data_IF_735311559172
#
_entry.id   IF_735311559172
#
_cell.length_a   1.000
_cell.length_b   1.000
_cell.length_c   1.000
_cell.angle_alpha   90.00
_cell.angle_beta   90.00
_cell.angle_gamma   90.00
#
_symmetry.space_group_name_H-M   'P 1'
#
loop_
_entity.id
_entity.type
_entity.pdbx_description
1 polymer ?
#
# COMPACT_ATOMS: atom_id res chain seq x y z
N UNK A 1 -3.68 13.65 14.82
CA UNK A 1 -4.07 12.56 13.80
C UNK A 1 -4.30 12.55 12.14
N UNK A 2 -3.59 11.74 11.59
CA UNK A 2 -2.91 11.47 9.84
C UNK A 2 -4.76 11.62 9.82
N UNK A 3 -5.33 12.07 9.04
CA UNK A 3 -6.74 11.87 8.96
C UNK A 3 -7.50 11.05 8.23
N UNK A 4 -6.75 10.41 7.21
CA UNK A 4 -6.96 9.33 6.34
C UNK A 4 -7.27 7.96 6.63
N UNK A 5 -6.49 7.37 8.50
CA UNK A 5 -6.86 6.14 8.76
C UNK A 5 -8.02 6.44 9.57
N UNK A 6 -9.18 5.59 9.00
CA UNK A 6 -10.26 5.46 10.12
C UNK A 6 -9.65 4.75 11.12
N UNK A 7 -8.56 3.61 11.59
CA UNK A 7 -8.20 2.82 12.75
C UNK A 7 -6.54 3.47 13.40
N UNK A 8 -6.49 4.37 12.78
CA UNK A 8 -5.36 4.86 13.47
C UNK A 8 -5.16 5.66 14.77
N UNK A 9 -4.05 4.96 15.09
CA UNK A 9 -3.83 5.67 16.41
C UNK A 9 -3.14 6.64 17.04
N UNK A 10 -2.90 7.35 17.76
CA UNK A 10 -2.03 8.76 18.30
C UNK A 10 -0.44 8.21 17.81
N UNK A 11 0.13 6.68 18.13
CA UNK A 11 1.16 6.30 18.23
C UNK A 11 1.60 6.35 16.65
N UNK A 12 0.90 6.66 15.71
CA UNK A 12 1.36 6.34 14.18
C UNK A 12 2.25 7.43 13.66
N UNK A 13 2.24 8.24 13.92
CA UNK A 13 2.70 9.32 13.73
C UNK A 13 3.99 9.30 13.52
N UNK A 14 4.95 9.27 14.30
CA UNK A 14 6.44 9.02 14.66
C UNK A 14 6.73 7.29 13.42
N UNK A 15 5.86 6.63 13.59
CA UNK A 15 6.50 5.37 13.15
C UNK A 15 5.68 5.81 11.47
N UNK A 16 4.87 6.21 10.78
CA UNK A 16 4.75 7.29 9.52
C UNK A 16 5.93 7.63 9.06
N UNK A 17 6.61 8.81 9.88
CA UNK A 17 7.03 9.40 9.82
C UNK A 17 9.05 8.64 9.44
N UNK A 18 8.85 7.98 10.33
CA UNK A 18 10.33 7.20 10.37
C UNK A 18 10.39 6.14 9.16
N UNK A 19 9.28 5.61 9.00
CA UNK A 19 8.64 4.77 7.74
C UNK A 19 9.23 5.73 6.01
N UNK A 20 8.43 7.37 5.94
CA UNK A 20 8.70 7.83 4.75
C UNK A 20 10.64 8.22 4.89
N UNK A 21 11.02 8.25 5.97
CA UNK A 21 12.23 8.23 6.06
C UNK A 21 13.08 7.48 5.74
N UNK A 22 12.68 6.01 5.84
CA UNK A 22 14.05 4.85 5.71
C UNK A 22 13.52 4.33 4.11
N UNK A 23 12.10 4.42 4.12
CA UNK A 23 11.78 3.43 2.66
C UNK A 23 11.07 4.40 1.57
N UNK A 24 11.89 3.71 0.57
CA UNK A 24 10.76 3.95 -0.19
C UNK A 24 9.36 4.47 -0.16
N UNK A 25 8.84 6.09 -0.73
CA UNK A 25 7.53 6.50 -0.82
C UNK A 25 7.09 7.17 -1.83
N UNK A 26 6.04 7.20 -2.11
CA UNK A 26 5.33 8.08 -3.56
C UNK A 26 4.46 9.26 -2.97
N UNK A 27 4.06 10.35 -3.29
CA UNK A 27 2.97 10.90 -3.43
C UNK A 27 2.83 11.50 -4.79
N UNK A 28 1.05 11.84 -5.40
CA UNK A 28 0.96 12.78 -6.14
C UNK A 28 0.63 14.23 -5.73
N UNK A 29 0.85 15.12 -6.32
CA UNK A 29 0.46 16.52 -5.88
C UNK A 29 -0.21 17.34 -7.28
N UNK A 30 -1.50 18.12 -6.76
CA UNK A 30 -2.23 18.90 -7.85
C UNK A 30 -2.22 20.31 -6.99
N UNK A 31 -1.38 21.43 -7.70
CA UNK A 31 -1.36 22.61 -7.62
C UNK A 31 -0.86 22.53 -6.16
N UNK A 32 0.27 21.76 -5.71
CA UNK A 32 1.18 21.96 -4.46
C UNK A 32 0.42 21.14 -3.64
N UNK A 33 -1.25 20.44 -3.50
CA UNK A 33 -1.51 20.22 -2.67
C UNK A 33 -1.59 18.73 -3.36
N UNK A 34 -1.40 17.80 -2.04
CA UNK A 34 -0.95 15.87 -2.09
C UNK A 34 -2.41 15.72 -2.38
N UNK A 35 -2.73 14.88 -3.05
CA UNK A 35 -3.99 14.21 -3.71
C UNK A 35 -3.91 12.45 -4.02
N UNK A 36 -2.66 11.61 -3.50
CA UNK A 36 -2.66 10.32 -3.14
C UNK A 36 -1.38 9.91 -2.57
N UNK A 37 -0.73 9.07 -1.81
CA UNK A 37 0.17 8.31 -1.30
C UNK A 37 0.25 6.94 -1.60
N UNK A 38 1.85 6.54 -1.44
CA UNK A 38 1.87 5.04 -1.36
C UNK A 38 2.82 5.06 -0.27
N UNK A 39 3.19 3.98 0.73
CA UNK A 39 4.23 3.76 1.48
C UNK A 39 4.32 2.22 1.40
N UNK A 40 5.49 1.54 2.51
CA UNK A 40 5.66 0.71 2.94
C UNK A 40 5.19 0.38 4.06
N UNK A 41 4.81 -0.82 4.65
CA UNK A 41 4.29 -1.10 6.10
C UNK A 41 5.76 -1.68 6.40
N UNK A 42 5.79 -1.80 7.80
CA UNK A 42 7.37 -1.96 8.64
C UNK A 42 8.00 -3.33 8.12
N UNK A 43 7.24 -4.52 8.04
CA UNK A 43 7.83 -5.86 7.37
C UNK A 43 8.44 -5.50 5.41
N UNK A 44 8.24 -4.22 4.51
CA UNK A 44 8.76 -3.83 3.77
C UNK A 44 7.78 -4.22 2.36
N UNK A 45 6.21 -4.56 2.58
CA UNK A 45 5.63 -4.70 1.80
C UNK A 45 4.64 -3.31 1.47
N UNK A 46 4.48 -3.20 0.11
CA UNK A 46 3.25 -2.27 -0.18
C UNK A 46 1.86 -2.19 0.62
N UNK A 47 1.89 -1.43 1.23
CA UNK A 47 0.33 -0.91 2.09
C UNK A 47 0.45 0.27 2.17
N UNK A 48 -1.02 0.78 2.35
CA UNK A 48 -0.91 2.35 2.93
C UNK A 48 -1.23 2.95 1.63
N UNK A 49 -1.91 2.44 0.80
CA UNK A 49 -2.45 3.37 -0.57
C UNK A 49 -3.83 3.65 -0.49
N UNK A 50 -3.73 5.04 -0.54
CA UNK A 50 -4.53 6.13 -0.52
C UNK A 50 -4.68 7.24 -1.40
N UNK A 51 -5.92 7.28 -2.08
CA UNK A 51 -5.93 8.50 -2.99
C UNK A 51 -7.11 9.13 -2.19
N UNK A 52 -7.13 10.71 -2.42
CA UNK A 52 -8.40 11.11 -1.54
C UNK A 52 -9.64 11.20 -2.74
N UNK A 53 -11.00 11.24 -2.23
CA UNK A 53 -11.93 10.77 -2.63
C UNK A 53 -12.17 11.74 -4.32
N UNK A 54 -12.45 12.60 -3.96
CA UNK A 54 -12.31 14.12 -4.70
C UNK A 54 -11.83 13.83 -6.29
N UNK A 55 -10.49 12.48 -5.86
CA UNK A 55 -9.56 12.55 -6.73
C UNK A 55 -9.41 11.13 -7.26
N UNK A 56 -10.77 9.95 -7.08
CA UNK A 56 -10.40 8.82 -7.41
C UNK A 56 -10.90 8.78 -8.79
N UNK A 57 -11.04 7.49 -9.27
CA UNK A 57 -11.34 7.41 -11.03
C UNK A 57 -10.44 7.98 -12.09
N UNK A 58 -9.08 8.59 -11.28
CA UNK A 58 -8.35 9.11 -12.37
C UNK A 58 -7.11 8.44 -12.79
N UNK A 59 -7.30 7.43 -12.46
CA UNK A 59 -6.16 6.24 -13.06
C UNK A 59 -5.12 6.68 -11.63
N UNK A 60 -4.82 7.45 -10.43
CA UNK A 60 -3.86 7.72 -9.89
C UNK A 60 -2.81 6.60 -8.85
N UNK A 61 -4.30 5.78 -8.83
CA UNK A 61 -3.91 4.58 -8.20
C UNK A 61 -3.00 3.38 -8.35
N UNK A 62 -3.27 3.47 -9.83
CA UNK A 62 -1.87 2.68 -10.42
C UNK A 62 -0.79 3.13 -10.72
N UNK A 63 -0.91 4.69 -11.17
CA UNK A 63 0.12 5.35 -11.13
C UNK A 63 0.87 5.60 -10.11
N UNK A 64 0.59 5.69 -8.78
CA UNK A 64 1.22 5.59 -7.48
C UNK A 64 2.01 4.35 -7.17
N UNK A 65 1.01 2.56 -7.54
CA UNK A 65 1.54 1.21 -7.21
C UNK A 65 2.46 1.25 -8.00
N UNK A 66 2.47 1.98 -9.00
CA UNK A 66 3.64 1.29 -10.59
C UNK A 66 4.81 2.20 -10.16
N UNK A 67 5.34 3.57 -9.47
CA UNK A 67 5.80 4.50 -9.40
C UNK A 67 6.73 3.97 -8.13
N UNK A 68 5.78 3.73 -7.44
CA UNK A 68 6.32 3.33 -5.54
C UNK A 68 6.88 1.92 -6.32
N UNK A 69 6.26 0.34 -6.98
CA UNK A 69 7.33 -0.87 -7.12
C UNK A 69 8.12 -0.25 -7.77
N UNK A 70 8.51 0.80 -8.53
CA UNK A 70 9.86 1.01 -9.50
C UNK A 70 10.61 1.45 -8.36
N UNK A 71 10.51 2.29 -7.46
CA UNK A 71 11.15 3.22 -6.45
C UNK A 71 12.10 1.77 -5.10
N UNK A 72 10.71 0.78 -4.98
CA UNK A 72 11.52 -0.10 -4.42
C UNK A 72 12.33 -1.30 -5.35
N UNK A 73 11.93 -1.65 -6.70
CA UNK A 73 13.19 -2.47 -7.10
C UNK A 73 14.44 -1.68 -7.46
N UNK A 74 14.58 -0.51 -7.55
CA UNK A 74 15.39 0.57 -7.61
C UNK A 74 16.75 0.66 -6.08
N UNK A 75 15.41 -0.08 -5.15
CA UNK A 75 16.45 0.21 -4.08
C UNK A 75 16.57 -1.39 -3.68
N UNK A 76 16.79 -2.34 -4.35
CA UNK A 76 17.04 -3.76 -4.11
C UNK A 76 16.09 -4.34 -3.78
N UNK A 77 15.27 -3.96 -3.14
CA UNK A 77 14.09 -4.80 -2.64
C UNK A 77 13.20 -5.21 -3.58
N UNK A 78 12.57 -7.00 -2.84
CA UNK A 78 11.04 -7.38 -4.09
C UNK A 78 10.02 -7.03 -3.25
N UNK A 79 9.09 -7.00 -4.75
CA UNK A 79 7.94 -5.76 -4.72
C UNK A 79 6.83 -6.96 -4.21
N UNK A 80 6.22 -6.98 -2.86
CA UNK A 80 4.87 -7.28 -2.87
C UNK A 80 4.20 -6.38 -2.04
N UNK A 81 2.29 -6.69 -1.98
CA UNK A 81 1.30 -6.15 -1.74
C UNK A 81 0.68 -6.38 -0.79
N UNK A 82 0.45 -6.11 0.02
CA UNK A 82 -0.94 -6.67 1.09
C UNK A 82 -2.26 -6.05 0.54
N UNK A 83 -3.39 -6.72 0.41
CA UNK A 83 -4.46 -5.98 -0.09
C UNK A 83 -5.71 -6.86 0.61
N UNK A 84 -6.58 -5.89 1.65
CA UNK A 84 -7.10 -6.44 2.82
C UNK A 84 -8.75 -7.21 2.09
N UNK A 85 -8.91 -7.97 2.83
CA UNK A 85 -9.74 -8.91 2.14
C UNK A 85 -11.21 -8.70 1.82
N UNK A 86 -11.98 -7.37 2.23
CA UNK A 86 -13.01 -6.58 2.20
C UNK A 86 -12.83 -5.97 0.95
N UNK A 87 -11.68 -5.30 0.31
CA UNK A 87 -11.17 -4.62 -0.79
C UNK A 87 -11.33 -5.25 -2.32
N UNK A 88 -12.76 -5.71 -2.53
CA UNK A 88 -12.80 -6.90 -3.59
C UNK A 88 -12.57 -5.65 -4.72
N UNK A 89 -12.66 -4.48 -4.96
CA UNK A 89 -11.96 -3.76 -6.07
C UNK A 89 -11.44 -4.38 -6.58
N UNK A 90 -10.04 -3.86 -5.58
CA UNK A 90 -8.74 -3.79 -5.64
C UNK A 90 -8.02 -5.29 -6.10
N UNK A 91 -9.07 -6.24 -5.63
CA UNK A 91 -8.62 -7.64 -5.53
C UNK A 91 -8.60 -7.94 -6.72
N UNK A 92 -9.75 -7.69 -7.71
CA UNK A 92 -10.30 -8.18 -8.90
C UNK A 92 -9.27 -7.52 -9.73
N UNK A 93 -9.06 -5.86 -9.77
CA UNK A 93 -7.74 -5.17 -10.65
C UNK A 93 -6.81 -5.72 -10.71
N UNK A 94 -6.68 -6.24 -9.73
CA UNK A 94 -4.88 -6.87 -8.94
C UNK A 94 -4.82 -7.96 -9.88
N UNK A 95 -5.52 -8.31 -9.88
CA UNK A 95 -6.14 -9.95 -10.62
C UNK A 95 -5.88 -10.48 -12.04
N UNK A 96 -6.35 -8.98 -12.04
CA UNK A 96 -6.66 -8.66 -14.06
C UNK A 96 -5.09 -8.10 -14.72
N UNK A 97 -4.21 -7.86 -13.43
CA UNK A 97 -3.19 -7.30 -14.27
C UNK A 97 -2.12 -8.15 -14.67
N UNK A 98 -1.30 -7.89 -15.47
CA UNK A 98 -0.30 -8.47 -15.99
C UNK A 98 1.38 -8.53 -15.05
N UNK A 99 1.40 -7.81 -14.63
CA UNK A 99 2.37 -7.15 -13.48
C UNK A 99 2.11 -7.47 -12.21
N UNK A 100 1.44 -8.22 -11.94
CA UNK A 100 1.06 -8.59 -10.36
C UNK A 100 0.33 -10.52 -10.65
N UNK A 101 1.62 -11.62 -9.87
CA UNK A 101 1.15 -12.88 -9.55
C UNK A 101 0.59 -12.66 -7.89
N UNK A 102 -0.11 -13.69 -8.24
CA UNK A 102 -0.73 -14.15 -6.72
C UNK A 102 0.04 -15.08 -5.86
N UNK A 103 0.69 -14.62 -4.69
CA UNK A 103 1.26 -15.36 -3.71
C UNK A 103 0.50 -16.87 -3.44
N UNK A 104 1.06 -17.87 -3.55
CA UNK A 104 0.67 -19.06 -3.13
C UNK A 104 1.59 -19.94 -2.20
N UNK A 105 1.43 -20.93 -1.28
CA UNK A 105 1.79 -21.63 -0.39
C UNK A 105 2.24 -22.79 -1.69
N UNK A 106 2.36 -24.49 -1.03
CA UNK A 106 2.86 -24.95 -1.56
C UNK A 106 1.74 -26.20 -2.16
N UNK A 107 0.46 -25.68 -1.94
CA UNK A 107 -0.71 -26.62 -2.52
C UNK A 107 -1.68 -25.43 -3.24
N UNK A 108 -0.45 -24.67 -3.52
CA UNK A 108 -1.60 -24.34 -4.75
C UNK A 108 -2.44 -22.80 -4.30
N UNK A 109 -2.86 -22.96 -2.81
CA UNK A 109 -3.63 -21.93 -2.27
C UNK A 109 -3.20 -20.57 -1.97
N UNK A 110 -4.59 -19.66 -2.20
CA UNK A 110 -3.99 -18.17 -1.66
C UNK A 110 -3.41 -18.10 -0.41
N UNK A 111 -2.06 -17.12 -0.90
CA UNK A 111 -1.89 -17.02 1.27
C UNK A 111 -2.42 -15.68 1.42
N UNK A 112 -3.18 -15.79 2.80
CA UNK A 112 -4.07 -15.29 3.49
C UNK A 112 -2.87 -14.96 4.63
N UNK A 113 -2.54 -13.62 5.26
CA UNK A 113 -1.79 -12.75 6.40
C UNK A 113 -3.32 -12.47 7.38
N UNK A 114 -3.13 -13.23 8.23
CA UNK A 114 -3.97 -12.97 9.08
C UNK A 114 -3.24 -12.13 10.67
N UNK A 115 -3.89 -10.93 11.24
CA UNK A 115 -2.71 -10.94 12.34
C UNK A 115 -3.54 -10.66 13.34
N UNK A 116 -3.36 -11.55 13.94
CA UNK A 116 -3.97 -11.83 15.65
C UNK A 116 -3.49 -11.12 16.59
N UNK A 117 -3.86 -10.12 17.35
CA UNK A 117 -3.54 -9.88 18.90
C UNK A 117 -3.79 -10.92 19.58
N UNK A 118 -2.82 -11.22 20.23
CA UNK A 118 -2.64 -12.24 21.54
C UNK A 118 -2.78 -12.11 22.47
N UNK A 119 -2.81 -10.09 22.47
CA UNK A 119 -3.29 -9.58 24.20
C UNK A 119 -4.46 -9.02 23.80
N UNK A 120 -5.70 -9.25 24.48
CA UNK A 120 -6.26 -8.53 24.85
C UNK A 120 -6.60 -8.32 26.50
#
# INVERSE_FOLDING_TARGET
MTGTWRYGADGGIELTREKIRRFPSVCVRKDGQMVGFYMLESLGWLNHHFVFEEHRGKGLGTLLELAHSQNCVRAGMRVCKLVELSNVPTIESTKRSELWTLAKDENDEEIIIDYLDIYK
#
